data_IF_991614644210
#
_entry.id   IF_991614644210
#
_cell.length_a   1.000
_cell.length_b   1.000
_cell.length_c   1.000
_cell.angle_alpha   90.00
_cell.angle_beta   90.00
_cell.angle_gamma   90.00
#
_symmetry.space_group_name_H-M   'P 1'
#
loop_
_entity.id
_entity.type
_entity.pdbx_description
1 polymer ?
#
# COMPACT_ATOMS: atom_id res chain seq x y z
N UNK A 1 12.63 3.92 -25.70
CA UNK A 1 12.37 3.18 -24.94
C UNK A 1 12.18 4.33 -23.46
N UNK A 2 10.68 4.69 -23.06
CA UNK A 2 10.99 5.61 -22.16
C UNK A 2 10.74 5.15 -20.51
N UNK A 3 12.09 4.93 -20.08
CA UNK A 3 11.93 4.76 -18.86
C UNK A 3 11.64 5.99 -17.65
N UNK A 4 10.26 6.15 -18.34
CA UNK A 4 9.79 6.82 -16.86
C UNK A 4 9.93 6.76 -15.77
N UNK A 5 10.60 7.21 -14.66
CA UNK A 5 10.04 6.54 -13.71
C UNK A 5 9.27 7.47 -12.68
N UNK A 6 8.17 8.15 -13.29
CA UNK A 6 7.14 8.86 -12.80
C UNK A 6 5.89 8.05 -12.92
N UNK A 7 5.99 7.22 -14.02
CA UNK A 7 4.64 6.31 -13.92
C UNK A 7 3.98 6.22 -13.15
N UNK A 8 2.95 5.87 -12.23
CA UNK A 8 2.05 5.81 -11.35
C UNK A 8 2.16 3.83 -11.28
N UNK A 9 1.82 3.67 -12.83
CA UNK A 9 2.48 2.07 -12.84
C UNK A 9 4.09 1.30 -12.47
N UNK A 10 4.46 2.25 -11.62
CA UNK A 10 5.67 1.93 -10.86
C UNK A 10 5.34 1.84 -9.18
N UNK A 11 4.46 2.32 -8.63
CA UNK A 11 3.70 2.10 -7.53
C UNK A 11 3.50 0.91 -7.36
N UNK A 12 2.93 -0.19 -8.45
CA UNK A 12 2.81 -0.83 -8.25
C UNK A 12 3.48 -1.87 -8.70
N UNK A 13 4.86 -2.25 -9.09
CA UNK A 13 6.00 -2.72 -9.28
C UNK A 13 6.65 -2.78 -8.15
N UNK A 14 6.92 -1.96 -7.23
CA UNK A 14 7.34 -1.95 -6.11
C UNK A 14 7.02 -2.77 -5.56
N UNK A 15 8.22 -4.25 -5.37
CA UNK A 15 7.74 -5.35 -4.97
C UNK A 15 7.81 -5.32 -2.82
N UNK A 16 7.96 -4.13 -2.27
CA UNK A 16 8.69 -3.69 -0.85
C UNK A 16 7.48 -3.38 -0.73
N UNK A 17 6.40 -2.32 -1.84
CA UNK A 17 4.89 -1.99 -1.17
C UNK A 17 4.23 -3.35 -1.25
N UNK A 18 4.00 -3.80 -2.35
CA UNK A 18 3.10 -5.05 -2.28
C UNK A 18 3.46 -5.57 -1.12
N UNK A 19 4.88 -6.16 -0.48
CA UNK A 19 4.90 -6.91 0.35
C UNK A 19 4.36 -6.53 1.89
N UNK A 20 4.49 -5.01 2.32
CA UNK A 20 3.99 -4.04 3.21
C UNK A 20 2.46 -4.34 3.30
N UNK A 21 1.42 -4.25 1.94
CA UNK A 21 0.43 -4.41 1.86
C UNK A 21 -0.03 -5.71 2.36
N UNK A 22 0.30 -6.90 1.28
CA UNK A 22 0.40 -7.88 2.55
C UNK A 22 0.40 -8.61 4.16
N UNK A 23 1.65 -8.24 4.45
CA UNK A 23 1.72 -8.31 5.85
C UNK A 23 0.61 -7.22 6.66
N UNK A 24 -0.20 -5.96 6.45
CA UNK A 24 -0.35 -5.49 6.57
C UNK A 24 -2.11 -6.10 6.94
N UNK A 25 -2.49 -6.64 5.50
CA UNK A 25 -3.79 -6.95 4.85
C UNK A 25 -3.93 -8.74 6.22
N UNK A 26 -2.68 -9.25 5.91
CA UNK A 26 -2.42 -10.66 6.54
C UNK A 26 -2.86 -10.35 8.13
N UNK A 27 -2.47 -9.46 8.77
CA UNK A 27 -2.65 -8.80 10.12
C UNK A 27 -3.78 -8.41 10.63
N UNK A 28 -4.74 -7.86 10.00
CA UNK A 28 -5.48 -7.51 10.10
C UNK A 28 -6.60 -8.26 10.06
N UNK A 29 -6.29 -9.49 9.00
CA UNK A 29 -7.37 -10.66 8.66
C UNK A 29 -7.32 -11.77 9.43
N UNK A 30 -6.48 -11.64 10.82
CA UNK A 30 -5.39 -12.50 11.46
C UNK A 30 -6.35 -12.19 13.07
N UNK A 31 -6.18 -11.06 12.76
CA UNK A 31 -6.89 -10.16 13.93
C UNK A 31 -8.12 -10.24 14.52
N UNK A 32 -9.00 -10.27 13.29
CA UNK A 32 -10.34 -10.68 12.95
C UNK A 32 -10.99 -11.92 12.82
N UNK A 33 -9.71 -13.04 13.09
CA UNK A 33 -10.31 -14.15 13.31
C UNK A 33 -10.52 -14.98 11.62
N UNK A 34 -10.00 -14.29 10.97
CA UNK A 34 -9.94 -15.40 9.41
C UNK A 34 -11.06 -15.06 8.95
N UNK A 35 -11.89 -14.52 8.37
CA UNK A 35 -13.23 -14.66 7.84
C UNK A 35 -13.03 -14.57 7.01
N UNK A 36 -13.76 -15.99 6.28
CA UNK A 36 -13.49 -16.72 4.95
C UNK A 36 -14.27 -15.42 3.92
N UNK A 37 -13.98 -15.16 2.99
CA UNK A 37 -14.43 -14.33 1.36
C UNK A 37 -14.19 -12.99 1.68
N UNK A 38 -13.42 -12.75 3.34
CA UNK A 38 -13.08 -11.71 3.27
C UNK A 38 -11.50 -10.97 3.06
N UNK A 39 -10.98 -11.39 2.95
CA UNK A 39 -9.55 -11.42 2.29
C UNK A 39 -9.53 -10.10 1.55
N UNK A 40 -9.96 -9.86 0.37
CA UNK A 40 -10.02 -8.72 -0.62
C UNK A 40 -9.99 -7.80 0.13
N UNK A 41 -11.31 -7.66 0.86
CA UNK A 41 -11.58 -6.40 1.92
C UNK A 41 -10.07 -5.58 2.76
N UNK A 42 -9.43 -6.71 3.48
CA UNK A 42 -8.64 -6.50 4.14
C UNK A 42 -7.51 -6.22 3.27
N UNK A 43 -7.38 -7.09 1.92
CA UNK A 43 -6.23 -6.20 1.11
C UNK A 43 -6.67 -4.68 0.69
N UNK A 44 -7.60 -4.25 0.56
CA UNK A 44 -8.06 -3.11 -0.21
C UNK A 44 -7.70 -2.01 0.94
N UNK A 45 -8.13 -2.25 1.99
CA UNK A 45 -7.91 -1.52 3.31
C UNK A 45 -6.85 -1.09 3.74
N UNK A 46 -5.73 -2.47 3.81
CA UNK A 46 -4.04 -2.40 3.77
C UNK A 46 -3.59 -1.24 2.86
N UNK A 47 -3.85 -1.58 1.72
CA UNK A 47 -3.37 -0.65 0.42
C UNK A 47 -4.11 0.65 0.80
N UNK A 48 -4.94 1.02 0.50
CA UNK A 48 -5.52 2.64 1.45
C UNK A 48 -4.36 3.40 2.26
N UNK A 49 -4.41 2.19 3.56
CA UNK A 49 -3.33 2.88 4.19
C UNK A 49 -1.82 3.05 3.55
N UNK A 50 -1.21 2.27 3.36
CA UNK A 50 -0.25 2.45 2.41
C UNK A 50 -0.08 3.66 1.45
N UNK A 51 -0.87 3.96 0.78
CA UNK A 51 -1.18 4.89 -0.29
C UNK A 51 -1.03 5.96 0.35
N UNK A 52 -1.71 6.05 1.44
CA UNK A 52 -2.69 7.70 2.00
C UNK A 52 -1.31 7.87 3.04
N UNK A 53 -0.27 7.28 3.88
CA UNK A 53 1.16 7.41 4.36
C UNK A 53 2.12 7.68 3.44
N UNK A 54 2.16 7.29 2.30
CA UNK A 54 3.23 7.11 0.84
C UNK A 54 2.89 8.62 0.52
N UNK A 55 1.75 9.53 0.32
CA UNK A 55 1.43 10.58 -0.01
C UNK A 55 1.23 11.10 0.92
N UNK A 56 1.04 11.14 2.37
CA UNK A 56 1.50 12.20 3.20
C UNK A 56 2.83 12.37 3.56
N UNK A 57 3.87 11.66 3.59
CA UNK A 57 5.13 10.95 3.46
C UNK A 57 5.91 12.46 2.76
N UNK A 58 4.93 12.42 1.55
CA UNK A 58 5.85 13.33 0.43
C UNK A 58 5.30 14.49 0.72
N UNK A 59 3.92 15.22 0.93
CA UNK A 59 3.22 16.53 1.29
C UNK A 59 4.44 16.77 2.39
N UNK A 60 4.88 16.01 3.57
CA UNK A 60 5.58 16.14 4.94
C UNK A 60 6.52 17.45 4.14
N UNK A 61 7.66 16.12 3.34
CA UNK A 61 8.66 16.22 2.81
C UNK A 61 9.02 18.10 1.99
N UNK A 62 7.61 17.92 1.20
CA UNK A 62 7.78 19.17 0.11
C UNK A 62 7.53 20.26 0.88
N UNK A 63 6.09 20.15 2.04
CA UNK A 63 5.90 21.36 2.61
C UNK A 63 7.37 21.81 3.80
N UNK A 64 8.42 21.48 3.69
CA UNK A 64 9.33 21.72 4.77
C UNK A 64 10.83 22.21 4.03
N UNK A 65 10.54 22.71 2.73
CA UNK A 65 11.05 23.12 1.84
C UNK A 65 11.18 24.81 1.87
#
# INVERSE_FOLDING_TARGET
MSDDPHSDDSVWRDPEFEQAVRDTAYFMWEQDGRPAGREKDYWFRAMEQHLRMRRNEKELRDGMQ
#
